data_IF_924721930247
#
_entry.id   IF_924721930247
#
_cell.length_a   1.000
_cell.length_b   1.000
_cell.length_c   1.000
_cell.angle_alpha   90.00
_cell.angle_beta   90.00
_cell.angle_gamma   90.00
#
_symmetry.space_group_name_H-M   'P 1'
#
loop_
_entity.id
_entity.type
_entity.pdbx_description
1 polymer ?
#
# COMPACT_ATOMS: atom_id res chain seq x y z
N UNK A 1 -48.43 35.16 -1.58
CA UNK A 1 -48.11 34.00 -2.47
C UNK A 1 -47.50 33.87 -3.36
N UNK A 2 -46.23 34.01 -3.11
CA UNK A 2 -45.32 33.27 -2.39
C UNK A 2 -44.52 32.24 -3.56
N UNK A 3 -43.59 32.46 -3.96
CA UNK A 3 -42.65 31.33 -4.37
C UNK A 3 -41.47 31.63 -4.53
N UNK A 4 -40.77 32.53 -3.54
CA UNK A 4 -39.43 32.07 -3.08
C UNK A 4 -38.92 30.58 -3.52
N UNK A 5 -37.71 30.53 -3.95
CA UNK A 5 -36.91 29.08 -3.91
C UNK A 5 -35.70 29.44 -4.92
N UNK A 6 -34.12 29.58 -4.18
CA UNK A 6 -33.09 29.18 -4.96
C UNK A 6 -33.02 27.76 -4.80
N UNK A 7 -31.73 27.31 -5.17
CA UNK A 7 -31.16 26.48 -6.36
C UNK A 7 -31.21 24.96 -6.20
N UNK A 8 -31.14 23.94 -6.78
CA UNK A 8 -30.52 22.87 -6.26
C UNK A 8 -29.52 22.35 -7.68
N UNK A 9 -28.50 22.36 -6.98
CA UNK A 9 -26.69 21.67 -7.43
C UNK A 9 -26.81 20.75 -8.34
N UNK A 10 -26.74 20.61 -9.00
CA UNK A 10 -26.19 19.56 -10.36
C UNK A 10 -25.26 18.79 -9.68
N UNK A 11 -25.55 17.17 -9.38
CA UNK A 11 -24.88 16.74 -9.16
C UNK A 11 -23.59 16.09 -9.72
N UNK A 12 -22.87 16.49 -8.56
CA UNK A 12 -21.34 16.21 -9.07
C UNK A 12 -20.72 14.84 -9.38
N UNK A 13 -20.64 14.55 -10.81
CA UNK A 13 -19.92 13.42 -10.90
C UNK A 13 -19.06 12.50 -10.33
N UNK A 14 -19.51 11.87 -9.55
CA UNK A 14 -19.01 10.73 -8.74
C UNK A 14 -17.99 9.69 -9.00
N UNK A 15 -18.15 9.90 -10.82
CA UNK A 15 -17.54 9.48 -11.53
C UNK A 15 -15.58 9.92 -11.39
N UNK A 16 -15.83 11.35 -11.52
CA UNK A 16 -14.50 11.82 -11.65
C UNK A 16 -14.14 12.02 -10.26
N UNK A 17 -14.53 11.92 -8.87
CA UNK A 17 -13.84 11.67 -7.73
C UNK A 17 -13.35 10.54 -7.61
N UNK A 18 -13.60 9.40 -8.11
CA UNK A 18 -13.32 8.29 -8.37
C UNK A 18 -12.41 7.79 -9.26
N UNK A 19 -12.61 8.72 -10.55
CA UNK A 19 -11.12 8.60 -11.03
C UNK A 19 -9.70 9.13 -10.75
N UNK A 20 -10.15 10.61 -9.55
CA UNK A 20 -8.53 11.22 -9.17
C UNK A 20 -8.43 10.29 -8.15
N UNK A 21 -9.45 9.32 -7.61
CA UNK A 21 -8.80 8.84 -6.40
C UNK A 21 -8.20 7.08 -7.19
N UNK A 22 -8.80 7.10 -8.05
CA UNK A 22 -7.75 6.05 -9.12
C UNK A 22 -6.49 6.32 -9.65
N UNK A 23 -6.55 7.46 -10.41
CA UNK A 23 -5.09 8.51 -10.82
C UNK A 23 -4.35 8.13 -9.49
N UNK A 24 -3.98 8.63 -8.32
CA UNK A 24 -3.77 8.68 -7.15
C UNK A 24 -3.26 6.99 -7.12
N UNK A 25 -4.10 5.48 -7.13
CA UNK A 25 -3.38 4.41 -7.77
C UNK A 25 -2.68 5.16 -9.04
N UNK A 26 -1.61 4.86 -9.12
CA UNK A 26 -0.59 4.52 -10.32
C UNK A 26 -0.91 3.49 -10.91
N UNK A 27 -1.31 2.73 -12.35
CA UNK A 27 -1.65 1.74 -12.66
C UNK A 27 -0.42 0.40 -13.20
N UNK A 28 0.72 1.39 -12.71
CA UNK A 28 1.97 0.46 -12.73
C UNK A 28 2.67 -0.38 -11.46
N UNK A 29 2.24 0.80 -10.78
CA UNK A 29 2.64 0.64 -9.26
C UNK A 29 1.60 -0.64 -8.49
N UNK A 30 0.38 -0.71 -9.13
CA UNK A 30 -0.79 -1.91 -8.65
C UNK A 30 -0.53 -2.63 -8.59
N UNK A 31 -0.09 -3.48 -10.24
CA UNK A 31 0.33 -4.64 -10.71
C UNK A 31 1.36 -5.42 -9.65
N UNK A 32 2.26 -4.90 -9.45
CA UNK A 32 3.27 -5.22 -8.92
C UNK A 32 3.50 -5.20 -7.31
N UNK A 33 2.52 -3.98 -6.58
CA UNK A 33 1.96 -4.55 -5.12
C UNK A 33 0.97 -5.66 -5.28
N UNK A 34 0.29 -5.58 -5.97
CA UNK A 34 -0.78 -6.94 -5.82
C UNK A 34 -0.18 -8.47 -5.93
N UNK A 35 1.23 -8.71 -6.91
CA UNK A 35 2.18 -9.60 -7.14
C UNK A 35 2.66 -9.60 -5.57
N UNK A 36 3.40 -8.91 -5.05
CA UNK A 36 3.75 -8.50 -3.79
C UNK A 36 2.74 -8.84 -2.51
N UNK A 37 1.59 -8.47 -2.79
CA UNK A 37 0.55 -9.09 -1.48
C UNK A 37 0.22 -10.48 -1.80
N UNK A 38 0.01 -10.78 -2.96
CA UNK A 38 -0.50 -12.20 -3.04
C UNK A 38 0.91 -13.19 -2.85
N UNK A 39 1.77 -12.97 -3.26
CA UNK A 39 3.07 -13.83 -2.56
C UNK A 39 4.08 -13.71 -1.40
N UNK A 40 3.23 -12.39 -0.83
CA UNK A 40 3.54 -11.46 0.92
C UNK A 40 4.45 -12.90 1.59
N UNK A 41 3.42 -13.64 1.82
CA UNK A 41 3.68 -15.09 2.93
C UNK A 41 4.74 -15.57 2.32
N UNK A 42 4.90 -15.90 0.98
CA UNK A 42 6.11 -16.77 0.65
C UNK A 42 7.09 -15.92 0.35
N UNK A 43 7.17 -15.20 -0.06
CA UNK A 43 8.52 -13.96 0.02
C UNK A 43 9.31 -13.87 1.55
N UNK A 44 8.41 -13.21 2.63
CA UNK A 44 8.86 -13.16 3.93
C UNK A 44 8.70 -14.24 4.56
N UNK A 45 7.93 -14.89 4.34
CA UNK A 45 7.32 -15.83 5.36
C UNK A 45 6.20 -15.86 6.46
N UNK A 46 5.74 -16.72 7.05
CA UNK A 46 4.56 -16.94 7.65
C UNK A 46 4.46 -16.11 8.77
N UNK A 47 5.31 -15.77 9.76
CA UNK A 47 5.84 -15.28 10.99
C UNK A 47 5.50 -13.86 10.40
N UNK A 48 6.18 -13.20 9.60
CA UNK A 48 6.43 -11.32 9.06
C UNK A 48 5.18 -11.23 8.37
N UNK A 49 4.62 -12.04 7.40
CA UNK A 49 3.34 -11.89 7.06
C UNK A 49 1.91 -11.78 8.18
N UNK A 50 1.84 -12.34 8.92
CA UNK A 50 1.20 -12.81 10.09
C UNK A 50 0.83 -11.36 11.11
N UNK A 51 2.22 -10.02 11.25
CA UNK A 51 2.65 -9.11 11.28
C UNK A 51 3.10 -7.85 11.05
N UNK A 52 2.70 -7.94 9.60
CA UNK A 52 3.50 -7.52 8.23
C UNK A 52 2.88 -6.96 7.14
N UNK A 53 2.30 -6.16 6.84
CA UNK A 53 1.69 -6.39 5.66
C UNK A 53 1.95 -4.84 4.87
N UNK A 54 2.18 -5.25 3.04
CA UNK A 54 2.57 -4.29 2.29
C UNK A 54 1.17 -3.36 2.03
N UNK A 55 0.99 -2.34 2.01
CA UNK A 55 -0.26 -1.15 1.79
C UNK A 55 0.28 0.01 1.05
N UNK A 56 1.48 -0.09 -0.21
CA UNK A 56 1.94 0.51 -1.25
C UNK A 56 2.99 0.37 -1.83
N UNK A 57 3.50 0.70 -2.46
CA UNK A 57 4.63 0.62 -3.48
C UNK A 57 4.96 2.01 -4.24
N UNK A 58 6.08 2.83 -3.93
CA UNK A 58 5.99 4.07 -4.72
C UNK A 58 7.21 4.11 -5.20
N UNK A 59 8.01 4.63 -5.94
CA UNK A 59 9.54 4.76 -6.90
C UNK A 59 10.57 4.23 -5.76
N UNK A 60 10.11 2.33 -5.98
CA UNK A 60 11.11 1.52 -5.07
C UNK A 60 11.01 1.50 -3.80
N UNK A 61 10.34 2.61 -3.36
CA UNK A 61 9.90 2.11 -1.51
C UNK A 61 8.79 1.23 -1.45
N UNK A 62 9.08 0.72 -0.63
CA UNK A 62 7.71 -0.29 0.00
C UNK A 62 6.97 0.23 1.26
N UNK A 63 5.89 0.56 1.53
CA UNK A 63 5.45 0.53 2.54
C UNK A 63 4.64 -0.60 3.37
N UNK A 64 4.99 -0.68 4.51
CA UNK A 64 4.63 -2.00 5.56
C UNK A 64 4.08 -1.51 6.07
N UNK A 65 3.04 -1.92 6.59
CA UNK A 65 2.31 -1.81 8.27
C UNK A 65 2.58 -3.03 9.05
N UNK A 66 2.81 -2.62 10.20
CA UNK A 66 3.28 -3.75 11.04
C UNK A 66 2.39 -3.59 12.47
N UNK A 67 2.24 -4.53 13.18
CA UNK A 67 1.21 -4.66 14.23
C UNK A 67 1.73 -3.92 15.45
N UNK A 68 2.44 -3.74 15.39
CA UNK A 68 3.47 -3.35 16.62
C UNK A 68 4.77 -2.66 16.67
N UNK A 69 4.92 -1.74 18.09
CA UNK A 69 6.79 -1.47 17.88
C UNK A 69 7.76 -2.31 18.04
N UNK A 70 7.28 -3.79 18.41
CA UNK A 70 8.21 -4.76 18.88
C UNK A 70 8.79 -5.27 17.42
N UNK A 71 7.43 -5.35 16.24
CA UNK A 71 7.72 -5.83 15.23
C UNK A 71 8.81 -4.88 14.31
N UNK A 72 7.83 -3.90 14.42
CA UNK A 72 8.90 -2.96 13.75
C UNK A 72 10.39 -2.73 14.14
N UNK A 73 10.85 -2.72 15.61
CA UNK A 73 12.22 -2.87 15.76
C UNK A 73 12.72 -4.23 14.85
N UNK A 74 12.61 -5.57 15.35
CA UNK A 74 13.05 -6.82 14.63
C UNK A 74 12.75 -6.59 13.15
N UNK A 75 11.98 -6.07 12.55
CA UNK A 75 12.01 -5.83 11.31
C UNK A 75 13.17 -5.10 10.59
N UNK A 76 13.37 -3.88 11.21
CA UNK A 76 14.20 -2.63 10.69
C UNK A 76 15.88 -3.55 10.76
N UNK A 77 16.10 -4.47 11.79
CA UNK A 77 17.07 -5.35 11.24
C UNK A 77 17.20 -6.14 10.28
N UNK A 78 16.07 -7.14 10.02
CA UNK A 78 15.69 -7.92 8.98
C UNK A 78 15.16 -7.11 7.53
N UNK A 79 15.66 -5.81 7.75
CA UNK A 79 14.64 -5.05 6.74
C UNK A 79 16.03 -4.87 5.08
N UNK A 80 16.71 -5.31 5.57
CA UNK A 80 17.53 -5.71 4.37
C UNK A 80 17.72 -6.95 3.52
N UNK A 81 17.72 -7.93 4.49
CA UNK A 81 17.06 -9.47 4.41
C UNK A 81 15.88 -9.27 3.07
N UNK A 82 14.93 -8.77 4.12
CA UNK A 82 13.36 -8.91 3.52
C UNK A 82 13.52 -8.08 2.01
N UNK A 83 14.33 -7.09 1.87
CA UNK A 83 14.34 -6.21 0.43
C UNK A 83 14.99 -7.22 -0.43
N UNK A 84 16.40 -8.28 -0.07
CA UNK A 84 16.81 -9.06 -0.73
C UNK A 84 15.77 -10.44 -1.34
N UNK A 85 15.20 -10.49 -0.07
CA UNK A 85 13.94 -11.78 -0.03
C UNK A 85 13.39 -11.65 -1.23
N UNK A 86 12.33 -10.40 -1.48
CA UNK A 86 11.61 -9.81 -2.56
C UNK A 86 12.43 -9.85 -3.66
N UNK A 87 13.15 -9.25 -3.52
CA UNK A 87 13.69 -9.32 -5.21
C UNK A 87 13.64 -10.47 -5.68
N UNK A 88 14.57 -10.98 -4.92
CA UNK A 88 14.73 -12.22 -5.44
C UNK A 88 13.63 -13.04 -6.04
N UNK A 89 12.43 -13.13 -5.36
CA UNK A 89 11.21 -13.80 -5.74
C UNK A 89 10.08 -12.82 -6.38
N UNK A 90 10.49 -11.78 -6.34
CA UNK A 90 9.96 -10.65 -7.46
C UNK A 90 10.86 -9.60 -7.94
N UNK A 91 11.23 -9.85 -9.06
CA UNK A 91 12.44 -9.06 -9.62
C UNK A 91 11.82 -7.50 -9.84
N UNK A 92 11.05 -7.91 -10.68
CA UNK A 92 10.19 -6.69 -11.11
C UNK A 92 9.90 -5.98 -10.30
N UNK A 93 9.62 -6.31 -9.02
CA UNK A 93 9.49 -5.22 -7.99
C UNK A 93 10.30 -3.69 -7.45
N UNK A 94 11.90 -3.90 -7.77
CA UNK A 94 12.73 -3.68 -7.81
C UNK A 94 12.78 -2.73 -6.44
N UNK A 95 12.46 -3.37 -5.58
CA UNK A 95 12.20 -2.50 -4.21
C UNK A 95 14.03 -2.53 -3.67
N UNK A 96 14.19 -0.62 -3.50
CA UNK A 96 15.46 -0.28 -2.92
C UNK A 96 14.97 -0.10 -1.79
N UNK A 97 14.04 0.44 -0.74
CA UNK A 97 13.46 0.55 0.09
C UNK A 97 12.65 0.17 1.30
N UNK A 98 12.12 0.25 1.94
CA UNK A 98 11.24 -0.50 3.28
C UNK A 98 11.19 0.61 4.19
N UNK A 99 10.06 0.83 4.12
CA UNK A 99 9.35 1.97 5.53
C UNK A 99 8.27 0.95 5.89
N UNK A 100 8.70 1.38 7.52
CA UNK A 100 7.58 0.10 8.39
C UNK A 100 6.77 1.51 9.00
N UNK A 101 5.70 1.30 9.18
CA UNK A 101 4.36 1.92 10.08
C UNK A 101 3.72 0.93 11.19
N UNK A 102 3.94 1.47 12.46
CA UNK A 102 2.59 1.16 13.29
C UNK A 102 1.71 1.19 12.88
N UNK A 103 0.67 0.32 12.57
CA UNK A 103 -1.06 0.66 12.35
C UNK A 103 -1.76 0.06 13.60
N UNK A 104 -2.62 0.76 14.11
CA UNK A 104 -3.35 0.01 15.54
C UNK A 104 -4.32 -0.35 14.88
N UNK A 105 -4.38 -1.47 14.63
CA UNK A 105 -5.47 -2.74 13.85
C UNK A 105 -6.32 -3.17 15.22
#
# INVERSE_FOLDING_TARGET
MDSDSPPTTAPVHIGRLLEDALERLRPGGDKVLLDICRRWEMLVGPAIAANARPVGLKDHLLLVDVASSVWMQQLQFLKAEMIARINAGLPEAGIEKIRFRVSRS
#
